data_IF_404204891489
#
_entry.id   IF_404204891489
#
_cell.length_a   1.000
_cell.length_b   1.000
_cell.length_c   1.000
_cell.angle_alpha   90.00
_cell.angle_beta   90.00
_cell.angle_gamma   90.00
#
_symmetry.space_group_name_H-M   'P 1'
#
loop_
_entity.id
_entity.type
_entity.pdbx_description
1 polymer ?
#
# COMPACT_ATOMS: atom_id res chain seq x y z
N UNK A 1 -13.37 4.65 10.52
CA UNK A 1 -13.94 4.66 8.69
C UNK A 1 -12.25 4.46 8.14
N UNK A 2 -12.37 3.20 7.51
CA UNK A 2 -11.14 3.62 6.52
C UNK A 2 -11.71 3.84 4.87
N UNK A 3 -10.35 4.77 4.67
CA UNK A 3 -10.47 5.15 3.19
C UNK A 3 -9.65 4.29 2.81
N UNK A 4 -10.24 3.73 1.19
CA UNK A 4 -9.75 3.05 0.50
C UNK A 4 -9.33 4.44 -1.12
N UNK A 5 -8.07 4.40 -1.34
CA UNK A 5 -7.66 5.25 -2.90
C UNK A 5 -7.34 4.46 -3.93
N UNK A 6 -7.56 4.58 -5.08
CA UNK A 6 -7.25 4.31 -6.30
C UNK A 6 -6.19 4.51 -7.17
N UNK A 7 -4.73 4.13 -6.93
CA UNK A 7 -3.96 4.79 -8.08
C UNK A 7 -3.41 3.67 -9.05
N UNK A 8 -2.59 4.19 -10.36
CA UNK A 8 -2.81 3.26 -11.35
C UNK A 8 -3.61 3.00 -12.28
N UNK A 9 -2.82 2.74 -13.47
CA UNK A 9 -3.70 2.42 -14.52
C UNK A 9 -4.17 0.80 -14.85
N UNK A 10 -3.63 0.32 -14.04
CA UNK A 10 -3.87 -1.37 -14.42
C UNK A 10 -5.42 -1.50 -14.67
N UNK A 11 -5.56 -2.08 -15.53
CA UNK A 11 -7.08 -2.22 -15.65
C UNK A 11 -7.90 -3.19 -14.99
N UNK A 12 -7.15 -4.37 -14.21
CA UNK A 12 -7.72 -5.76 -13.29
C UNK A 12 -8.24 -4.58 -11.99
N UNK A 13 -7.44 -3.85 -11.66
CA UNK A 13 -7.83 -3.01 -9.99
C UNK A 13 -9.41 -2.38 -10.52
N UNK A 14 -9.70 -1.80 -11.55
CA UNK A 14 -11.39 -1.37 -11.28
C UNK A 14 -12.17 -2.53 -10.78
N UNK A 15 -11.54 -4.22 -11.52
CA UNK A 15 -13.09 -4.88 -11.24
C UNK A 15 -12.98 -6.15 -9.82
N UNK A 16 -12.09 -4.94 -9.16
CA UNK A 16 -11.99 -5.50 -7.66
C UNK A 16 -13.30 -5.20 -7.15
N UNK A 17 -13.74 -6.44 -6.15
CA UNK A 17 -14.83 -6.31 -5.37
C UNK A 17 -14.57 -5.93 -3.70
N UNK A 18 -15.67 -4.92 -2.82
CA UNK A 18 -15.00 -4.21 -2.00
C UNK A 18 -14.08 -5.57 -0.51
N UNK A 19 -14.28 -6.58 -0.55
CA UNK A 19 -13.44 -7.62 0.51
C UNK A 19 -12.55 -7.90 -0.74
N UNK A 20 -12.31 -8.04 -1.85
CA UNK A 20 -10.89 -8.05 -2.13
C UNK A 20 -9.71 -6.97 -1.44
N UNK A 21 -10.13 -5.94 -0.84
CA UNK A 21 -9.40 -5.18 -0.72
C UNK A 21 -9.08 -4.98 0.45
N UNK A 22 -9.51 -5.95 1.90
CA UNK A 22 -9.28 -5.98 2.72
C UNK A 22 -9.01 -7.51 3.27
N UNK A 23 -9.27 -8.50 2.29
CA UNK A 23 -9.07 -9.79 2.61
C UNK A 23 -7.57 -10.40 2.73
N UNK A 24 -7.89 -11.61 2.85
CA UNK A 24 -6.20 -12.35 2.96
C UNK A 24 -5.28 -12.51 1.60
N UNK A 25 -4.51 -12.56 1.67
CA UNK A 25 -4.08 -12.98 1.10
C UNK A 25 -2.37 -11.83 0.52
N UNK A 26 -2.93 -10.88 1.37
CA UNK A 26 -1.39 -9.51 1.46
C UNK A 26 -0.35 -10.00 2.40
N UNK A 27 0.79 -9.85 1.47
CA UNK A 27 2.14 -10.31 2.12
C UNK A 27 2.84 -8.80 2.24
N UNK A 28 3.10 -8.30 3.97
CA UNK A 28 3.91 -7.38 3.98
C UNK A 28 5.51 -7.45 3.07
N UNK A 29 5.58 -6.76 2.36
CA UNK A 29 6.95 -6.45 1.25
C UNK A 29 7.84 -6.05 1.74
N UNK A 30 7.34 -4.59 2.47
CA UNK A 30 8.15 -3.31 2.90
C UNK A 30 7.51 -2.80 4.13
N UNK A 31 8.51 -2.36 5.48
CA UNK A 31 8.06 -1.58 6.80
C UNK A 31 8.67 -0.93 6.46
N UNK A 32 7.88 0.31 6.49
CA UNK A 32 8.22 1.36 6.70
C UNK A 32 7.87 2.38 7.86
N UNK A 33 7.96 3.88 7.70
CA UNK A 33 7.24 4.23 9.14
C UNK A 33 6.61 5.80 8.78
N UNK A 34 5.97 6.18 9.81
CA UNK A 34 5.77 7.96 9.47
C UNK A 34 6.73 8.81 10.08
N UNK A 35 6.85 9.90 9.96
CA UNK A 35 8.08 10.56 11.11
C UNK A 35 7.53 10.53 12.14
N UNK A 36 6.36 9.77 12.71
CA UNK A 36 6.32 9.94 14.32
C UNK A 36 6.52 8.54 14.25
N UNK A 37 6.84 7.69 13.49
CA UNK A 37 7.43 6.10 14.14
C UNK A 37 6.27 5.53 13.79
N UNK A 38 5.19 5.69 13.46
CA UNK A 38 3.68 5.35 13.23
C UNK A 38 4.08 3.88 11.76
N UNK A 39 3.86 2.90 12.27
CA UNK A 39 4.18 1.58 11.02
C UNK A 39 3.51 1.70 9.94
N UNK A 40 3.86 2.10 8.64
CA UNK A 40 3.63 1.26 7.22
C UNK A 40 3.79 0.41 6.69
N UNK A 41 3.29 -0.25 6.40
CA UNK A 41 3.06 -1.90 5.74
C UNK A 41 3.01 -1.35 3.82
N UNK A 42 3.92 -1.90 3.51
CA UNK A 42 4.08 -1.86 1.69
C UNK A 42 3.80 -3.83 1.81
N UNK A 43 2.25 -4.02 1.32
CA UNK A 43 2.12 -5.98 0.91
C UNK A 43 1.34 -5.48 -0.71
N UNK A 44 1.62 -6.73 -0.70
CA UNK A 44 1.38 -7.23 -1.99
C UNK A 44 0.52 -8.53 -1.60
N UNK A 45 -0.71 -8.69 -2.44
CA UNK A 45 -1.48 -9.66 -2.94
C UNK A 45 -1.22 -10.13 -4.53
N UNK A 46 -0.80 -11.24 -4.49
CA UNK A 46 0.15 -12.13 -5.71
C UNK A 46 -1.24 -12.38 -6.75
N UNK A 47 -2.04 -13.03 -5.65
CA UNK A 47 -3.21 -13.60 -6.32
C UNK A 47 -4.44 -12.51 -7.23
N UNK A 48 -4.29 -11.55 -6.87
CA UNK A 48 -5.19 -10.48 -7.41
C UNK A 48 -4.31 -9.28 -8.40
N UNK A 49 -2.62 -9.36 -7.78
CA UNK A 49 -1.98 -8.46 -8.55
C UNK A 49 -1.99 -7.19 -8.21
N UNK A 50 -2.22 -6.83 -6.99
CA UNK A 50 -2.50 -5.77 -6.49
C UNK A 50 -1.88 -5.22 -5.00
N UNK A 51 -1.28 -4.41 -4.99
CA UNK A 51 -0.15 -3.59 -3.86
C UNK A 51 -1.35 -2.35 -3.00
N UNK A 52 -0.92 -2.47 -1.86
CA UNK A 52 -1.05 -1.82 -0.58
C UNK A 52 -0.46 -1.01 0.15
N UNK A 53 -0.26 -0.01 0.17
CA UNK A 53 0.14 0.95 1.16
C UNK A 53 -0.81 1.24 2.25
N UNK A 54 -0.35 0.78 3.29
CA UNK A 54 -1.81 1.09 4.75
C UNK A 54 -1.00 1.72 5.85
N UNK A 55 -1.46 2.76 6.40
CA UNK A 55 -1.09 3.98 7.76
C UNK A 55 -1.97 4.34 8.33
N UNK A 56 -1.58 3.96 9.69
CA UNK A 56 -3.23 4.41 10.64
C UNK A 56 -4.72 3.48 9.85
N UNK A 57 -5.40 4.74 9.94
CA UNK A 57 -6.44 3.84 9.05
C UNK A 57 -6.85 4.54 7.82
N UNK A 58 -6.19 4.43 7.32
CA UNK A 58 -5.65 4.94 5.68
C UNK A 58 -5.04 4.06 4.97
N UNK A 59 -5.72 3.61 3.58
CA UNK A 59 -5.23 2.18 2.65
C UNK A 59 -5.15 2.76 1.72
N UNK A 60 -3.99 2.46 0.62
CA UNK A 60 -4.11 3.26 -0.47
C UNK A 60 -3.90 2.05 -1.34
N UNK A 61 -4.46 1.85 -2.58
CA UNK A 61 -4.42 0.49 -3.35
C UNK A 61 -3.64 1.14 -4.65
N UNK A 62 -2.52 0.35 -5.40
CA UNK A 62 -2.19 0.51 -6.13
C UNK A 62 -1.68 -0.81 -7.38
N UNK A 63 -1.77 -0.64 -9.09
CA UNK A 63 -1.63 -1.79 -9.26
C UNK A 63 -0.21 -2.37 -9.70
N UNK A 64 0.60 -1.71 -9.46
CA UNK A 64 2.55 -2.17 -9.82
C UNK A 64 2.65 -1.65 -8.10
N UNK A 65 3.97 -2.42 -7.83
CA UNK A 65 4.85 -2.06 -7.08
C UNK A 65 5.66 -0.72 -7.08
N UNK A 66 5.59 -0.65 -8.62
CA UNK A 66 6.71 1.11 -9.00
C UNK A 66 5.76 1.88 -8.10
N UNK A 67 4.47 2.12 -8.21
CA UNK A 67 3.21 2.67 -8.15
C UNK A 67 3.06 3.29 -6.60
N UNK A 68 3.19 1.67 -5.81
CA UNK A 68 3.34 2.02 -4.92
C UNK A 68 4.76 2.38 -3.63
N UNK A 69 5.32 2.41 -4.37
CA UNK A 69 6.95 2.77 -4.07
C UNK A 69 7.24 4.17 -4.08
N UNK A 70 6.47 5.02 -5.49
CA UNK A 70 6.27 6.20 -6.07
C UNK A 70 5.44 6.60 -4.70
N UNK A 71 4.46 6.38 -4.57
CA UNK A 71 3.49 6.77 -3.34
C UNK A 71 4.19 7.44 -2.00
N UNK A 72 5.04 6.14 -1.71
CA UNK A 72 6.18 6.27 -0.24
C UNK A 72 6.75 7.60 -0.08
N UNK A 73 7.20 7.23 -1.60
CA UNK A 73 8.86 8.41 -1.98
C UNK A 73 8.44 9.62 -1.51
N UNK A 74 9.26 10.21 -0.25
CA UNK A 74 8.91 11.84 0.22
C UNK A 74 8.33 11.38 1.26
N UNK A 75 7.24 10.79 1.53
CA UNK A 75 6.03 10.70 2.81
C UNK A 75 6.30 10.15 3.89
N UNK A 76 7.35 8.91 3.55
CA UNK A 76 7.83 7.65 4.54
C UNK A 76 9.12 7.72 4.92
N UNK A 77 9.38 7.02 6.03
CA UNK A 77 11.02 6.99 6.36
C UNK A 77 11.55 5.28 6.80
N UNK A 78 12.16 4.99 5.97
CA UNK A 78 12.76 3.47 6.09
C UNK A 78 12.82 2.74 7.79
N UNK A 79 13.25 2.38 8.17
CA UNK A 79 13.51 1.56 10.02
C UNK A 79 14.44 2.32 10.96
N UNK A 80 15.49 2.99 9.62
CA UNK A 80 16.80 3.81 10.28
C UNK A 80 16.41 5.32 10.09
N UNK A 81 15.08 5.61 10.15
CA UNK A 81 14.74 7.32 9.88
C UNK A 81 14.98 7.84 8.82
N UNK A 82 15.32 7.14 7.51
CA UNK A 82 15.95 7.84 6.22
C UNK A 82 14.63 7.97 5.42
N UNK A 83 14.59 8.95 4.84
CA UNK A 83 13.26 9.12 3.51
C UNK A 83 13.66 8.54 2.65
N UNK A 84 12.70 7.86 2.30
CA UNK A 84 12.27 6.68 1.26
C UNK A 84 12.35 7.33 0.00
#
# INVERSE_FOLDING_TARGET
>A
MKYHFFYGTKPGIRNLRPGDFSGKGYVCDLLLQTRWGTPVTVSCNRELDVWKVQHGFSTVFFGTRADALAYCKGRFYDANGQAV
#
